data_IF_215556035784
#
_entry.id   IF_215556035784
#
_cell.length_a   1.000
_cell.length_b   1.000
_cell.length_c   1.000
_cell.angle_alpha   90.00
_cell.angle_beta   90.00
_cell.angle_gamma   90.00
#
_symmetry.space_group_name_H-M   'P 1'
#
loop_
_entity.id
_entity.type
_entity.pdbx_description
1 polymer ?
#
# COMPACT_ATOMS: atom_id res chain seq x y z
N UNK A 1 72.07 0.36 -16.52
CA UNK A 1 73.06 0.33 -16.14
C UNK A 1 73.07 0.25 -14.25
N UNK A 2 73.17 -0.56 -13.63
CA UNK A 2 73.24 -0.65 -12.45
C UNK A 2 72.34 -0.39 -10.73
N UNK A 3 72.30 -1.11 -9.99
CA UNK A 3 72.72 -2.46 -9.86
C UNK A 3 71.71 -2.23 -8.49
N UNK A 4 71.02 -3.24 -8.15
CA UNK A 4 71.03 -3.68 -6.69
C UNK A 4 71.71 -3.55 -5.26
N UNK A 5 71.10 -3.08 -4.43
CA UNK A 5 71.72 -3.62 -2.70
C UNK A 5 70.63 -3.68 -1.86
N UNK A 6 70.87 -4.81 -0.92
CA UNK A 6 70.22 -5.02 -0.04
C UNK A 6 69.83 -3.88 1.74
N UNK A 7 68.79 -4.45 2.28
CA UNK A 7 68.05 -4.38 3.79
C UNK A 7 69.14 -3.79 4.93
N UNK A 8 68.62 -3.29 6.03
CA UNK A 8 68.83 -3.66 7.46
C UNK A 8 67.53 -3.55 8.20
N UNK A 9 67.04 -4.59 9.19
CA UNK A 9 66.10 -4.34 9.85
C UNK A 9 66.48 -3.28 10.85
N UNK A 10 65.61 -3.18 11.63
CA UNK A 10 65.44 -2.80 13.32
C UNK A 10 64.00 -3.15 14.09
N UNK A 11 63.89 -4.09 14.74
CA UNK A 11 63.04 -5.09 15.56
C UNK A 11 62.82 -4.13 16.51
N UNK A 12 62.06 -3.00 17.25
CA UNK A 12 61.78 -2.37 18.22
C UNK A 12 60.29 -3.70 18.65
N UNK A 13 61.19 -4.52 19.51
CA UNK A 13 59.90 -4.72 20.52
C UNK A 13 59.74 -4.58 22.24
N UNK A 14 58.46 -3.84 21.95
CA UNK A 14 57.86 -3.28 23.39
C UNK A 14 57.44 -4.35 23.94
N UNK A 15 57.87 -4.33 25.18
CA UNK A 15 56.96 -5.65 26.15
C UNK A 15 55.77 -4.71 26.42
N UNK A 16 54.29 -4.42 26.31
CA UNK A 16 53.77 -3.89 27.02
C UNK A 16 52.48 -4.89 27.82
N UNK A 17 53.49 -5.11 29.19
CA UNK A 17 52.25 -5.88 30.34
C UNK A 17 51.02 -5.79 30.32
N UNK A 18 50.06 -6.78 30.03
CA UNK A 18 48.96 -7.15 29.83
C UNK A 18 48.56 -6.93 31.48
N UNK A 19 47.72 -6.02 32.05
CA UNK A 19 46.99 -5.80 33.07
C UNK A 19 45.43 -6.40 32.54
N UNK A 20 45.15 -7.72 32.76
CA UNK A 20 43.81 -7.98 32.65
C UNK A 20 42.78 -7.84 33.55
N UNK A 21 42.70 -6.37 33.37
CA UNK A 21 40.91 -5.88 34.18
C UNK A 21 39.78 -6.69 33.36
N UNK A 22 39.91 -8.36 34.31
CA UNK A 22 38.27 -8.38 33.96
C UNK A 22 37.23 -7.69 34.74
N UNK A 23 36.55 -6.83 33.78
CA UNK A 23 35.39 -6.60 33.66
C UNK A 23 34.35 -7.46 33.17
N UNK A 24 33.74 -7.59 34.34
CA UNK A 24 32.09 -8.55 34.14
C UNK A 24 31.49 -7.53 33.78
N UNK A 25 30.54 -7.78 32.77
CA UNK A 25 29.82 -7.29 31.83
C UNK A 25 28.79 -7.96 32.32
N UNK A 26 28.19 -6.94 33.11
CA UNK A 26 26.66 -7.18 33.68
C UNK A 26 25.50 -7.79 32.56
N UNK A 27 25.29 -8.66 32.69
CA UNK A 27 24.20 -9.36 31.67
C UNK A 27 23.25 -8.10 31.05
N UNK A 28 23.14 -7.69 29.70
CA UNK A 28 22.40 -6.56 29.00
C UNK A 28 21.32 -7.28 29.46
N UNK A 29 19.83 -6.64 30.39
CA UNK A 29 18.59 -6.49 30.89
C UNK A 29 17.92 -6.99 29.12
N UNK A 30 17.81 -7.87 28.79
CA UNK A 30 17.16 -8.35 27.10
C UNK A 30 16.09 -7.43 27.44
N UNK A 31 15.70 -5.99 26.45
CA UNK A 31 14.48 -4.84 26.55
C UNK A 31 13.44 -6.04 25.95
N UNK A 32 11.77 -6.16 26.62
CA UNK A 32 11.31 -6.63 26.15
C UNK A 32 10.80 -6.88 24.47
N UNK A 33 10.48 -7.50 24.32
CA UNK A 33 9.95 -7.65 22.70
C UNK A 33 8.96 -6.82 22.21
N UNK A 34 8.95 -6.06 21.19
CA UNK A 34 7.78 -5.10 20.73
C UNK A 34 6.56 -5.78 20.32
N UNK A 35 5.79 -5.61 20.77
CA UNK A 35 4.24 -5.67 20.90
C UNK A 35 3.77 -4.63 19.78
N UNK A 36 3.06 -5.84 18.46
CA UNK A 36 2.33 -4.98 17.46
C UNK A 36 1.13 -4.57 17.97
N UNK A 37 0.52 -3.50 18.57
CA UNK A 37 -0.93 -3.27 18.70
C UNK A 37 -1.76 -2.93 17.27
N UNK A 38 -2.85 -3.35 17.59
CA UNK A 38 -3.75 -2.79 16.34
C UNK A 38 -5.06 -2.29 16.97
N UNK A 39 -5.32 -0.97 17.31
CA UNK A 39 -6.45 -0.20 17.67
C UNK A 39 -7.47 -0.13 16.36
N UNK A 40 -7.22 0.65 15.22
CA UNK A 40 -8.22 0.57 14.23
C UNK A 40 -8.96 -0.08 13.38
N UNK A 41 -8.40 -2.03 13.78
CA UNK A 41 -8.60 -2.98 12.82
C UNK A 41 -10.14 -3.82 13.53
N UNK A 42 -11.15 -3.79 12.77
CA UNK A 42 -12.15 -4.56 12.86
C UNK A 42 -12.08 -6.09 13.40
N UNK A 43 -12.67 -6.68 14.34
CA UNK A 43 -12.37 -8.19 14.23
C UNK A 43 -11.10 -9.10 14.54
N UNK A 44 -11.19 -10.20 14.41
CA UNK A 44 -9.48 -11.07 14.96
C UNK A 44 -8.60 -10.74 13.39
N UNK A 45 -8.74 -10.34 12.91
CA UNK A 45 -7.48 -10.12 11.28
C UNK A 45 -5.78 -9.84 12.30
N UNK A 46 -5.73 -11.14 12.66
CA UNK A 46 -4.22 -11.13 13.00
C UNK A 46 -3.36 -11.26 12.38
N UNK A 47 -3.73 -11.83 10.92
CA UNK A 47 -2.52 -12.32 9.81
C UNK A 47 -3.18 -12.45 8.79
N UNK A 48 -2.21 -12.63 7.56
CA UNK A 48 -2.55 -13.01 5.90
C UNK A 48 -3.02 -14.38 6.26
N UNK A 49 -4.06 -14.92 5.50
CA UNK A 49 -4.43 -16.22 5.57
C UNK A 49 -3.78 -16.59 3.91
N UNK A 50 -3.63 -18.35 3.78
CA UNK A 50 -3.41 -18.55 2.36
C UNK A 50 -4.96 -18.53 1.71
N UNK A 51 -5.10 -18.65 0.67
CA UNK A 51 -6.26 -19.31 -0.24
C UNK A 51 -6.88 -20.51 -0.24
N UNK A 52 -7.69 -21.13 0.18
CA UNK A 52 -8.54 -22.01 0.14
C UNK A 52 -10.08 -22.15 -0.54
N UNK A 53 -10.33 -23.19 -1.32
CA UNK A 53 -11.98 -23.37 -1.41
C UNK A 53 -11.96 -23.02 -2.57
N UNK A 54 -12.63 -22.62 -3.41
CA UNK A 54 -13.68 -22.47 -4.31
C UNK A 54 -13.06 -21.63 -5.36
N UNK A 55 -13.59 -21.74 -6.41
CA UNK A 55 -12.95 -20.72 -7.86
C UNK A 55 -12.95 -19.37 -7.21
N UNK A 56 -14.07 -19.00 -6.76
CA UNK A 56 -14.37 -17.27 -5.79
C UNK A 56 -13.43 -17.34 -4.83
N UNK A 57 -13.12 -18.11 -4.05
CA UNK A 57 -12.43 -17.84 -2.85
C UNK A 57 -10.64 -17.86 -3.52
N UNK A 58 -10.51 -18.10 -4.88
CA UNK A 58 -9.05 -17.97 -5.09
C UNK A 58 -9.52 -16.50 -6.00
N UNK A 59 -10.29 -16.25 -6.60
CA UNK A 59 -10.19 -14.67 -7.38
C UNK A 59 -10.71 -13.64 -5.92
N UNK A 60 -11.38 -13.64 -5.09
CA UNK A 60 -11.34 -13.06 -3.97
C UNK A 60 -9.51 -12.50 -3.24
N UNK A 61 -8.92 -12.02 -4.47
CA UNK A 61 -7.64 -11.35 -3.92
C UNK A 61 -7.33 -10.42 -4.95
N UNK A 62 -5.87 -9.64 -4.34
CA UNK A 62 -4.82 -9.26 -5.02
C UNK A 62 -4.28 -9.56 -6.17
N UNK A 63 -4.91 -8.70 -7.32
CA UNK A 63 -4.15 -9.21 -8.86
C UNK A 63 -3.49 -8.06 -9.43
N UNK A 64 -2.50 -8.19 -9.62
CA UNK A 64 -1.25 -6.65 -10.48
C UNK A 64 -0.86 -7.53 -11.76
N UNK A 65 -1.42 -6.20 -12.52
CA UNK A 65 -0.71 -6.97 -13.98
C UNK A 65 0.45 -7.29 -14.19
N UNK A 66 0.47 -8.07 -14.53
CA UNK A 66 2.26 -9.08 -15.32
C UNK A 66 2.07 -8.66 -16.98
N UNK A 67 1.42 -8.96 -17.44
CA UNK A 67 1.45 -8.91 -18.69
C UNK A 67 -0.21 -8.82 -19.86
N UNK A 68 0.14 -8.61 -20.96
CA UNK A 68 -0.97 -7.90 -22.16
C UNK A 68 -0.65 -7.91 -22.94
N UNK A 69 -1.48 -8.67 -24.04
CA UNK A 69 -1.28 -9.79 -25.26
C UNK A 69 -1.22 -8.24 -26.33
N UNK A 70 -1.59 -7.05 -26.36
CA UNK A 70 -1.78 -6.11 -27.44
C UNK A 70 -0.35 -5.04 -26.53
N UNK A 71 0.79 -5.46 -27.06
CA UNK A 71 2.07 -4.19 -27.85
C UNK A 71 1.64 -3.31 -27.48
N UNK A 72 0.17 -2.43 -27.65
CA UNK A 72 -0.33 -0.79 -28.30
C UNK A 72 -0.42 -0.13 -27.65
N UNK A 73 -1.29 -1.18 -26.59
CA UNK A 73 -2.37 -0.47 -25.57
C UNK A 73 -1.85 0.50 -24.54
N UNK A 74 -0.67 1.69 -24.92
CA UNK A 74 -0.21 1.91 -24.04
C UNK A 74 -1.22 2.31 -22.94
N UNK A 75 -1.99 2.81 -22.91
CA UNK A 75 -3.46 3.50 -22.05
C UNK A 75 -3.58 2.60 -20.75
N UNK A 76 -3.08 0.85 -20.95
CA UNK A 76 -3.58 0.47 -19.56
C UNK A 76 -2.24 0.47 -18.97
N UNK A 77 -0.81 0.66 -19.23
CA UNK A 77 0.18 0.65 -18.57
C UNK A 77 0.76 1.84 -18.65
N UNK A 78 0.12 3.02 -19.21
CA UNK A 78 0.75 4.53 -19.20
C UNK A 78 -0.39 5.08 -19.19
N UNK A 79 -0.17 6.42 -18.49
CA UNK A 79 -0.97 7.85 -18.54
C UNK A 79 -0.58 8.36 -19.85
N UNK A 80 -1.28 8.76 -20.83
CA UNK A 80 -1.64 9.28 -22.31
C UNK A 80 -0.55 10.77 -21.75
N UNK A 81 0.55 10.94 -22.15
CA UNK A 81 1.23 12.27 -22.49
C UNK A 81 2.28 12.79 -21.43
N UNK A 82 2.67 11.90 -20.22
CA UNK A 82 3.25 12.15 -19.18
C UNK A 82 4.34 10.94 -19.33
N UNK A 83 4.29 10.06 -19.86
CA UNK A 83 5.00 8.46 -19.43
C UNK A 83 5.00 8.49 -17.85
N UNK A 84 4.02 8.30 -17.19
CA UNK A 84 3.76 7.99 -15.68
C UNK A 84 2.95 6.95 -16.03
N UNK A 85 3.28 5.73 -15.25
CA UNK A 85 3.27 3.92 -15.20
C UNK A 85 1.44 3.84 -14.90
N UNK A 86 0.87 3.56 -15.38
CA UNK A 86 -0.38 2.96 -14.48
C UNK A 86 0.29 1.59 -13.55
N UNK A 87 -0.73 1.48 -12.62
CA UNK A 87 -0.33 0.02 -11.97
C UNK A 87 -1.53 -0.73 -11.87
N UNK A 88 -1.99 -0.95 -12.86
CA UNK A 88 -3.67 -1.83 -13.04
C UNK A 88 -3.49 -3.07 -12.25
N UNK A 89 -4.63 -3.10 -11.67
CA UNK A 89 -4.86 -4.03 -10.31
C UNK A 89 -6.29 -4.19 -10.00
N UNK A 90 -6.72 -5.83 -9.96
CA UNK A 90 -8.11 -6.12 -9.84
C UNK A 90 -8.13 -6.37 -8.42
N UNK A 91 -8.53 -5.97 -7.04
CA UNK A 91 -8.54 -6.01 -5.91
C UNK A 91 -10.02 -6.65 -5.37
N UNK A 92 -10.20 -7.96 -5.59
CA UNK A 92 -11.92 -8.62 -5.24
C UNK A 92 -11.86 -9.48 -4.00
N UNK A 93 -13.00 -8.68 -3.39
CA UNK A 93 -13.10 -9.70 -2.13
C UNK A 93 -14.21 -10.53 -2.13
N UNK A 94 -14.39 -11.41 -1.36
CA UNK A 94 -15.48 -12.52 -0.84
C UNK A 94 -16.96 -11.81 -0.77
N UNK A 95 -16.90 -10.66 -0.06
CA UNK A 95 -18.54 -10.15 0.01
C UNK A 95 -18.93 -9.58 -1.22
N UNK A 96 -18.13 -9.97 -2.68
CA UNK A 96 -18.02 -9.24 -3.65
C UNK A 96 -17.92 -7.92 -4.35
N UNK A 97 -17.23 -7.08 -3.41
CA UNK A 97 -16.70 -5.95 -3.65
C UNK A 97 -15.14 -5.97 -4.56
N UNK A 98 -15.28 -4.74 -5.54
CA UNK A 98 -14.33 -4.72 -6.47
C UNK A 98 -13.52 -3.30 -6.27
N UNK A 99 -12.30 -3.46 -6.19
CA UNK A 99 -11.48 -1.87 -6.46
C UNK A 99 -10.90 -2.30 -7.51
N UNK A 100 -11.32 -1.26 -8.65
CA UNK A 100 -9.84 -1.85 -9.85
C UNK A 100 -9.03 -0.47 -10.16
N UNK A 101 -7.99 -0.84 -10.40
CA UNK A 101 -6.61 0.21 -10.74
C UNK A 101 -6.74 1.00 -8.84
N UNK A 102 -6.41 0.73 -8.17
CA UNK A 102 -6.33 1.89 -6.55
C UNK A 102 -5.08 2.52 -6.60
N UNK A 103 -3.98 2.57 -7.74
CA UNK A 103 -2.94 3.47 -7.56
C UNK A 103 -2.89 4.18 -8.95
N UNK A 104 -4.36 4.58 -9.08
CA UNK A 104 -4.57 5.12 -10.65
C UNK A 104 -6.18 5.77 -10.40
N UNK A 105 -6.41 5.77 -11.86
CA UNK A 105 -8.14 6.18 -11.67
C UNK A 105 -8.90 5.04 -11.52
N UNK A 106 -8.95 5.05 -9.94
CA UNK A 106 -9.96 4.21 -9.03
C UNK A 106 -11.07 3.95 -9.71
N UNK A 107 -11.62 2.79 -9.89
CA UNK A 107 -13.23 2.24 -10.14
C UNK A 107 -13.73 1.04 -9.09
N UNK A 108 -15.08 1.71 -8.31
CA UNK A 108 -15.15 0.74 -7.47
C UNK A 108 -16.45 0.20 -7.71
N UNK A 109 -16.89 -1.08 -7.25
CA UNK A 109 -18.26 -1.94 -7.70
C UNK A 109 -18.48 -3.46 -6.80
N UNK A 110 -19.13 -3.40 -7.61
CA UNK A 110 -19.43 -5.51 -7.67
C UNK A 110 -18.92 -6.47 -8.96
N UNK A 111 -18.33 -7.92 -8.12
CA UNK A 111 -17.62 -8.46 -9.08
C UNK A 111 -18.49 -10.16 -8.73
N UNK A 112 -18.76 -10.60 -9.72
CA UNK A 112 -19.54 -12.10 -9.75
C UNK A 112 -18.54 -12.69 -10.94
N UNK A 113 -18.85 -14.34 -10.51
CA UNK A 113 -18.55 -15.13 -11.76
C UNK A 113 -19.74 -15.58 -12.03
N UNK A 114 -19.87 -15.78 -13.59
CA UNK A 114 -21.04 -16.28 -14.36
C UNK A 114 -20.70 -17.26 -14.81
N UNK A 115 -21.74 -18.55 -15.27
CA UNK A 115 -21.30 -19.56 -16.54
C UNK A 115 -22.11 -19.07 -17.62
N UNK A 116 -21.45 -18.73 -18.17
CA UNK A 116 -22.26 -18.74 -19.64
C UNK A 116 -22.18 -19.35 -20.68
N UNK A 117 -22.56 -20.49 -21.65
CA UNK A 117 -22.32 -21.07 -22.80
C UNK A 117 -21.10 -22.37 -21.71
N UNK A 118 -20.97 -22.55 -20.61
CA UNK A 118 -20.26 -23.37 -20.05
C UNK A 118 -18.91 -22.98 -20.30
N UNK A 119 -18.93 -21.33 -20.46
CA UNK A 119 -17.50 -20.15 -20.17
C UNK A 119 -17.44 -19.66 -19.17
N UNK A 120 -16.63 -19.57 -17.93
CA UNK A 120 -16.16 -18.99 -16.77
C UNK A 120 -15.87 -17.34 -17.26
N UNK A 121 -17.06 -16.39 -16.63
CA UNK A 121 -17.13 -15.09 -16.99
C UNK A 121 -17.01 -14.34 -15.68
N UNK A 122 -16.06 -13.47 -15.73
CA UNK A 122 -15.87 -12.87 -14.71
C UNK A 122 -16.70 -11.30 -14.85
N UNK A 123 -17.90 -10.97 -13.88
CA UNK A 123 -18.59 -9.78 -15.01
C UNK A 123 -17.94 -9.00 -13.41
N UNK A 124 -17.71 -7.35 -14.02
CA UNK A 124 -17.41 -6.30 -13.44
C UNK A 124 -18.47 -5.36 -13.63
N UNK A 125 -18.73 -4.74 -12.26
CA UNK A 125 -20.42 -3.81 -12.51
C UNK A 125 -19.64 -2.59 -11.08
N UNK A 126 -19.28 -1.27 -12.06
CA UNK A 126 -18.97 0.13 -11.29
C UNK A 126 -19.81 0.30 -10.66
N UNK A 127 -19.98 1.67 -9.81
CA UNK A 127 -20.35 2.62 -9.08
C UNK A 127 -20.43 3.43 -10.77
N UNK A 128 -20.05 3.88 -11.23
CA UNK A 128 -20.01 4.63 -12.81
C UNK A 128 -21.28 4.42 -13.51
N UNK A 129 -21.53 2.78 -13.38
CA UNK A 129 -22.81 2.12 -14.10
C UNK A 129 -22.13 1.51 -15.39
N UNK A 130 -20.90 1.68 -15.42
CA UNK A 130 -19.51 0.73 -16.52
C UNK A 130 -19.68 -0.79 -15.97
N UNK A 131 -20.01 -1.60 -16.94
CA UNK A 131 -19.49 -3.12 -16.43
C UNK A 131 -18.48 -3.91 -17.70
N UNK A 132 -17.84 -4.64 -17.17
CA UNK A 132 -16.63 -5.43 -18.23
C UNK A 132 -17.54 -6.75 -17.81
N UNK A 133 -17.27 -7.70 -19.12
CA UNK A 133 -17.40 -9.16 -19.05
C UNK A 133 -16.14 -9.74 -19.43
N UNK A 134 -15.32 -10.56 -18.53
CA UNK A 134 -14.18 -10.86 -19.04
C UNK A 134 -14.14 -12.88 -18.91
N UNK A 135 -13.64 -12.92 -19.88
CA UNK A 135 -13.76 -14.49 -19.78
C UNK A 135 -12.34 -14.93 -19.10
N UNK A 136 -12.63 -15.59 -18.22
CA UNK A 136 -11.21 -16.37 -17.26
C UNK A 136 -10.97 -17.71 -18.17
N UNK A 137 -9.62 -17.66 -18.40
CA UNK A 137 -8.92 -18.33 -19.46
C UNK A 137 -7.92 -19.39 -18.81
N UNK A 138 -7.25 -19.25 -17.71
CA UNK A 138 -6.28 -19.56 -16.41
C UNK A 138 -6.98 -18.93 -15.17
N UNK A 139 -6.69 -19.83 -14.08
CA UNK A 139 -7.08 -19.58 -13.03
C UNK A 139 -5.91 -20.11 -11.51
N UNK A 140 -5.25 -19.74 -11.08
CA UNK A 140 -4.31 -20.33 -9.97
C UNK A 140 -4.20 -19.70 -9.24
N UNK A 141 -3.70 -20.24 -7.64
CA UNK A 141 -3.38 -19.34 -6.78
C UNK A 141 -2.60 -18.17 -6.81
N UNK A 142 -1.91 -18.24 -7.82
CA UNK A 142 -0.88 -16.89 -8.40
C UNK A 142 -1.03 -16.12 -9.39
N UNK A 143 -2.26 -17.02 -10.59
CA UNK A 143 -2.35 -16.42 -11.87
C UNK A 143 -3.56 -16.22 -12.10
N UNK A 144 -3.64 -15.50 -12.78
CA UNK A 144 -5.18 -14.70 -13.19
C UNK A 144 -4.90 -14.70 -15.32
N UNK A 145 -5.50 -15.54 -15.74
CA UNK A 145 -5.31 -14.88 -16.85
C UNK A 145 -6.98 -14.87 -17.60
N UNK A 146 -7.21 -13.63 -17.92
CA UNK A 146 -8.72 -13.18 -18.80
C UNK A 146 -8.39 -12.26 -19.98
N UNK A 147 -9.88 -12.90 -20.87
CA UNK A 147 -9.46 -12.14 -21.67
C UNK A 147 -10.69 -11.32 -22.16
N UNK A 148 -11.44 -10.05 -23.05
CA UNK A 148 -12.18 -9.66 -23.44
C UNK A 148 -11.94 -9.38 -25.12
N UNK A 149 -13.21 -9.65 -25.82
CA UNK A 149 -13.85 -9.40 -27.41
C UNK A 149 -14.84 -8.86 -26.99
N UNK A 150 -14.37 -7.85 -28.17
CA UNK A 150 -15.80 -6.59 -27.81
C UNK A 150 -16.18 -6.80 -29.55
N UNK A 151 -16.10 -7.51 -30.10
CA UNK A 151 -16.03 -8.30 -31.88
C UNK A 151 -15.00 -7.47 -32.80
N UNK A 152 -14.18 -6.07 -31.99
CA UNK A 152 -13.67 -5.56 -33.22
C UNK A 152 -12.11 -5.95 -32.53
N UNK A 153 -11.83 -5.80 -31.67
CA UNK A 153 -10.77 -6.04 -30.23
C UNK A 153 -10.53 -7.44 -29.69
N UNK A 154 -9.44 -8.19 -29.99
CA UNK A 154 -9.32 -9.30 -28.58
C UNK A 154 -7.86 -8.84 -27.96
N UNK A 155 -8.38 -8.87 -26.17
CA UNK A 155 -6.82 -8.61 -25.60
C UNK A 155 -7.05 -9.64 -24.60
N UNK A 156 -5.84 -10.04 -24.23
CA UNK A 156 -5.83 -10.45 -23.02
C UNK A 156 -4.77 -10.54 -22.15
N UNK A 157 -5.32 -10.36 -20.48
CA UNK A 157 -4.01 -9.82 -19.93
C UNK A 157 -4.11 -11.01 -18.76
N UNK A 158 -2.37 -10.75 -18.29
CA UNK A 158 -2.40 -11.85 -17.13
C UNK A 158 -2.24 -11.33 -15.80
N UNK A 159 -2.13 -11.51 -15.16
CA UNK A 159 -2.14 -11.17 -13.60
C UNK A 159 -1.70 -11.63 -12.69
N UNK A 160 -0.67 -11.19 -11.76
CA UNK A 160 -0.16 -12.51 -10.59
C UNK A 160 -0.86 -11.94 -9.35
N UNK A 161 -0.61 -12.57 -8.24
CA UNK A 161 -1.17 -12.62 -6.98
C UNK A 161 0.15 -13.31 -5.86
N UNK A 162 0.05 -13.08 -4.87
CA UNK A 162 0.86 -13.70 -3.49
C UNK A 162 0.05 -14.62 -3.05
N UNK A 163 -1.00 -14.79 -3.64
CA UNK A 163 -1.86 -16.02 -2.80
C UNK A 163 -2.34 -16.02 -1.51
N UNK A 164 -2.43 -14.80 -0.59
CA UNK A 164 -2.52 -14.44 0.46
C UNK A 164 -3.46 -13.28 0.90
N UNK A 165 -4.37 -13.26 1.82
CA UNK A 165 -5.67 -12.03 1.80
C UNK A 165 -5.58 -11.75 3.62
N UNK A 166 -6.16 -11.00 3.67
CA UNK A 166 -6.91 -10.34 5.10
C UNK A 166 -7.79 -11.49 5.21
N UNK A 167 -7.94 -12.29 6.53
CA UNK A 167 -8.51 -12.87 6.92
C UNK A 167 -10.35 -12.01 7.23
N UNK A 168 -10.09 -10.67 8.18
CA UNK A 168 -11.36 -9.44 7.56
C UNK A 168 -10.80 -8.52 6.60
N UNK A 169 -11.60 -8.98 5.12
CA UNK A 169 -11.61 -7.87 4.03
C UNK A 169 -11.30 -6.40 4.20
N UNK A 170 -12.40 -6.12 5.47
CA UNK A 170 -12.96 -4.70 5.76
C UNK A 170 -11.38 -4.41 6.87
N UNK A 171 -10.46 -4.64 6.95
CA UNK A 171 -8.90 -4.03 7.12
C UNK A 171 -8.30 -4.10 5.81
N UNK A 172 -8.72 -4.80 4.56
CA UNK A 172 -7.52 -4.56 3.43
C UNK A 172 -7.49 -2.90 2.99
N UNK A 173 -6.50 -2.26 2.70
CA UNK A 173 -6.31 -1.33 2.54
C UNK A 173 -7.25 -0.88 0.94
N UNK A 174 -7.65 -1.49 -0.04
CA UNK A 174 -8.09 -1.56 -0.38
C UNK A 174 -9.14 -2.38 -1.13
N UNK A 175 -9.96 -2.69 -0.16
CA UNK A 175 -11.23 -2.47 -0.16
C UNK A 175 -11.94 -1.34 -0.12
N UNK A 176 -13.71 -1.28 -0.76
CA UNK A 176 -14.43 -0.25 -1.31
C UNK A 176 -14.18 0.64 -0.25
N UNK A 177 -14.73 0.43 0.71
CA UNK A 177 -14.63 1.02 2.84
C UNK A 177 -13.76 1.89 2.81
N UNK A 178 -12.73 1.26 2.66
CA UNK A 178 -11.13 2.39 2.89
C UNK A 178 -11.06 2.96 1.51
N UNK A 179 -11.71 3.33 0.52
CA UNK A 179 -11.24 4.12 -0.51
C UNK A 179 -12.27 5.21 -1.02
N UNK A 180 -13.34 5.04 -0.31
CA UNK A 180 -14.57 6.22 -0.62
C UNK A 180 -14.09 7.77 -0.48
N UNK A 181 -13.07 7.99 0.34
CA UNK A 181 -11.86 9.34 0.48
C UNK A 181 -11.74 9.76 -0.93
N UNK A 182 -10.96 9.07 -1.70
CA UNK A 182 -10.42 9.29 -3.38
C UNK A 182 -11.57 9.83 -4.37
N UNK A 183 -12.95 9.65 -4.28
CA UNK A 183 -14.21 9.39 -4.75
C UNK A 183 -14.49 11.46 -4.16
N UNK A 184 -14.24 11.93 -5.08
CA UNK A 184 -14.84 13.40 -5.14
C UNK A 184 -16.20 13.59 -4.69
N UNK A 185 -17.08 14.44 -3.88
CA UNK A 185 -18.39 14.23 -3.51
C UNK A 185 -18.48 15.50 -4.71
N UNK A 186 -20.08 15.11 -4.94
CA UNK A 186 -20.78 16.06 -6.21
C UNK A 186 -20.77 17.74 -6.32
N UNK A 187 -21.15 18.04 -4.73
CA UNK A 187 -21.09 19.10 -4.34
C UNK A 187 -20.11 19.59 -2.78
N UNK A 188 -20.35 21.07 -2.43
CA UNK A 188 -19.67 21.30 -1.35
C UNK A 188 -19.97 20.20 -0.41
N UNK A 189 -18.78 19.71 0.72
CA UNK A 189 -19.04 18.78 2.19
C UNK A 189 -19.21 20.58 3.39
N UNK A 190 -19.49 19.86 4.20
CA UNK A 190 -19.40 20.63 5.55
C UNK A 190 -18.26 20.32 6.11
N UNK A 191 -17.65 21.12 6.95
CA UNK A 191 -16.27 20.86 7.66
C UNK A 191 -16.42 19.88 8.61
N UNK A 192 -17.68 18.85 8.91
CA UNK A 192 -17.60 17.61 9.54
C UNK A 192 -17.11 16.76 8.39
N UNK A 193 -17.47 16.64 7.53
CA UNK A 193 -17.60 15.85 6.15
C UNK A 193 -16.25 15.73 5.83
N UNK A 194 -15.72 16.79 5.55
CA UNK A 194 -14.27 17.31 5.22
C UNK A 194 -13.22 16.48 6.06
N UNK A 195 -13.30 16.78 7.45
CA UNK A 195 -12.74 16.41 8.38
C UNK A 195 -13.04 14.64 8.47
N UNK A 196 -14.13 13.80 8.57
CA UNK A 196 -14.33 12.44 8.18
C UNK A 196 -13.57 11.96 6.86
N UNK A 197 -13.85 12.65 5.87
CA UNK A 197 -13.12 12.16 4.69
C UNK A 197 -11.34 12.07 4.88
N UNK A 198 -10.84 12.63 4.90
CA UNK A 198 -9.53 13.84 6.24
C UNK A 198 -9.28 12.46 7.09
N UNK A 199 -9.80 11.80 8.18
CA UNK A 199 -9.60 10.81 8.95
C UNK A 199 -9.94 9.34 8.28
N UNK A 200 -10.67 9.27 7.06
CA UNK A 200 -11.07 8.42 5.69
C UNK A 200 -9.41 7.47 5.08
N UNK A 201 -8.82 8.85 5.04
CA UNK A 201 -7.42 9.34 4.18
C UNK A 201 -6.58 8.39 4.86
N UNK A 202 -6.21 9.10 6.25
CA UNK A 202 -5.55 8.21 7.39
C UNK A 202 -6.03 7.20 7.83
N UNK A 203 -7.04 6.73 7.82
CA UNK A 203 -7.47 4.81 7.94
C UNK A 203 -6.95 4.19 6.89
N UNK A 204 -7.01 4.99 5.51
CA UNK A 204 -6.09 4.19 4.49
C UNK A 204 -4.88 4.09 4.01
N UNK A 205 -4.20 5.03 4.81
CA UNK A 205 -2.49 5.13 5.05
C UNK A 205 -2.35 4.05 6.28
N UNK A 206 -2.87 4.09 7.15
CA UNK A 206 -2.76 3.06 8.32
C UNK A 206 -2.86 1.56 7.82
N UNK A 207 -4.03 1.62 7.02
CA UNK A 207 -4.33 -0.10 6.64
C UNK A 207 -3.20 -0.37 5.44
N UNK A 208 -2.87 0.45 5.21
CA UNK A 208 -1.51 0.57 3.70
C UNK A 208 -0.35 -0.05 4.45
N UNK A 209 0.43 0.77 5.57
CA UNK A 209 1.37 0.68 6.09
C UNK A 209 1.07 -1.28 6.90
N UNK A 210 -0.07 -1.62 7.26
CA UNK A 210 -0.35 -2.84 8.22
C UNK A 210 -0.21 -3.34 7.22
N UNK A 211 -0.62 -3.29 5.99
CA UNK A 211 -0.70 -4.36 4.88
C UNK A 211 0.28 -5.04 4.31
N UNK A 212 1.57 -3.71 3.87
CA UNK A 212 2.76 -4.03 3.81
C UNK A 212 4.03 -4.51 4.89
N UNK A 213 3.06 -4.66 6.04
CA UNK A 213 4.15 -5.12 7.29
C UNK A 213 3.68 -6.64 7.54
N UNK A 214 2.29 -6.76 7.33
CA UNK A 214 1.80 -8.54 7.08
C UNK A 214 2.23 -9.13 6.12
N UNK A 215 2.45 -8.31 4.96
CA UNK A 215 3.02 -9.08 3.56
C UNK A 215 4.43 -9.50 4.09
N UNK A 216 4.71 -8.86 4.92
CA UNK A 216 6.51 -8.72 5.23
C UNK A 216 7.49 -7.90 4.11
N UNK A 217 6.67 -7.14 3.45
CA UNK A 217 7.32 -6.32 2.18
C UNK A 217 8.54 -6.16 2.73
N UNK A 218 9.86 -5.47 1.98
CA UNK A 218 10.95 -5.13 2.33
C UNK A 218 10.92 -3.37 2.14
N UNK A 219 10.14 -2.97 1.02
CA UNK A 219 9.92 -1.47 0.57
C UNK A 219 8.13 -1.37 0.46
N UNK A 220 7.62 0.12 0.97
CA UNK A 220 6.70 0.48 0.49
C UNK A 220 6.70 1.78 -0.17
N UNK A 221 5.89 1.08 -1.87
CA UNK A 221 5.65 1.71 -2.72
C UNK A 221 4.84 2.99 -3.00
N UNK A 222 4.82 4.15 -3.10
CA UNK A 222 3.59 4.78 -2.96
C UNK A 222 2.67 5.80 -4.25
N UNK A 223 4.09 5.53 -5.71
CA UNK A 223 3.37 6.07 -6.51
C UNK A 223 2.01 5.81 -7.24
N UNK A 224 1.53 6.24 -7.48
CA UNK A 224 0.04 6.87 -8.10
C UNK A 224 -1.36 6.63 -6.69
N UNK A 225 -0.76 6.64 -6.05
CA UNK A 225 -1.52 6.89 -4.72
C UNK A 225 -1.82 8.15 -4.78
N UNK A 226 -2.44 9.16 -3.94
CA UNK A 226 -2.83 10.49 -3.64
C UNK A 226 -2.15 11.24 -2.46
N UNK A 227 -1.35 11.65 -3.00
CA UNK A 227 0.04 11.96 -1.56
C UNK A 227 -0.60 13.22 -1.31
N UNK A 228 -0.89 13.17 0.24
CA UNK A 228 -0.49 14.62 1.28
C UNK A 228 0.46 14.32 2.19
N UNK A 229 0.78 13.09 2.74
CA UNK A 229 2.05 12.70 3.33
C UNK A 229 3.33 12.96 2.67
N UNK A 230 4.39 13.54 3.60
CA UNK A 230 5.80 13.16 3.31
C UNK A 230 5.93 12.24 4.25
N UNK A 231 6.63 11.11 3.69
CA UNK A 231 7.23 9.61 4.37
C UNK A 231 8.63 10.19 4.31
N UNK A 232 9.33 9.41 6.07
CA UNK A 232 10.36 10.22 6.28
C UNK A 232 10.63 8.98 6.70
N UNK A 233 12.23 7.82 6.92
CA UNK A 233 12.44 6.86 7.62
C UNK A 233 12.20 7.39 9.00
N UNK A 234 10.72 6.58 9.73
CA UNK A 234 10.66 7.43 11.46
C UNK A 234 10.05 8.67 11.11
N UNK A 235 9.69 8.81 10.33
CA UNK A 235 8.46 10.19 10.36
C UNK A 235 7.49 10.12 9.46
N UNK A 236 6.46 11.02 9.80
CA UNK A 236 5.62 11.62 9.02
C UNK A 236 5.05 13.32 8.82
N UNK A 237 5.14 14.00 8.06
CA UNK A 237 5.02 14.99 7.36
C UNK A 237 4.28 15.85 6.94
N UNK A 238 4.16 17.20 6.15
CA UNK A 238 2.89 17.29 5.12
C UNK A 238 3.82 17.89 3.90
N UNK A 239 3.51 18.38 3.05
CA UNK A 239 4.26 19.29 1.72
C UNK A 239 4.16 20.73 2.36
N UNK A 240 4.70 21.50 2.38
CA UNK A 240 4.16 23.19 2.33
C UNK A 240 2.99 22.98 0.86
N UNK A 241 1.98 24.14 1.67
CA UNK A 241 0.87 24.17 0.88
C UNK A 241 0.96 24.73 -0.58
N UNK A 242 1.68 25.30 -0.75
CA UNK A 242 2.38 25.45 -2.36
C UNK A 242 2.82 24.52 -3.00
N UNK A 243 3.09 23.33 -2.75
CA UNK A 243 3.55 21.74 -2.84
C UNK A 243 2.59 20.43 -2.70
N UNK A 244 1.31 21.37 -2.77
CA UNK A 244 0.18 19.98 -2.60
C UNK A 244 -0.17 19.39 -3.82
N UNK A 245 -0.20 18.06 -3.91
CA UNK A 245 -0.27 17.55 -5.32
C UNK A 245 -1.41 17.95 -5.65
N UNK A 246 -1.99 17.77 -7.09
CA UNK A 246 -3.10 18.02 -7.76
C UNK A 246 -3.89 16.39 -7.43
N UNK A 247 -3.41 15.56 -7.34
CA UNK A 247 -4.29 14.19 -6.42
C UNK A 247 -4.78 14.36 -4.86
N UNK A 248 -4.54 14.94 -4.63
CA UNK A 248 -4.73 15.31 -2.79
C UNK A 248 -6.00 15.99 -3.37
N UNK A 249 -5.65 17.03 -4.17
CA UNK A 249 -6.83 18.19 -4.23
C UNK A 249 -7.97 17.26 -5.03
N UNK A 250 -7.99 16.84 -6.39
CA UNK A 250 -8.74 15.63 -6.87
C UNK A 250 -9.79 14.78 -6.01
N UNK A 251 -9.10 14.74 -4.88
CA UNK A 251 -10.44 13.78 -3.65
C UNK A 251 -11.47 14.62 -2.97
N UNK A 252 -10.93 15.91 -3.24
CA UNK A 252 -12.75 16.63 -2.59
C UNK A 252 -13.09 17.80 -3.51
N UNK A 253 -14.50 18.38 -2.98
CA UNK A 253 -15.38 18.87 -4.32
C UNK A 253 -14.20 20.11 -5.19
N UNK A 254 -13.48 20.78 -4.54
CA UNK A 254 -12.73 21.64 -5.06
C UNK A 254 -11.20 22.23 -4.25
N UNK A 255 -10.62 22.89 -4.95
CA UNK A 255 -9.33 23.24 -4.15
C UNK A 255 -9.83 23.54 -2.90
N UNK A 256 -10.59 24.89 -2.19
CA UNK A 256 -10.56 25.59 -0.88
C UNK A 256 -11.08 24.40 0.03
N UNK A 257 -12.11 22.89 -0.56
CA UNK A 257 -11.95 22.05 0.61
C UNK A 257 -10.64 21.26 0.94
N UNK A 258 -10.11 20.90 0.00
CA UNK A 258 -8.72 19.69 -0.02
C UNK A 258 -7.47 21.17 0.94
N UNK A 259 -7.16 22.27 0.98
CA UNK A 259 -6.95 23.15 2.06
C UNK A 259 -7.35 22.90 3.35
N UNK A 260 -8.61 23.27 3.24
CA UNK A 260 -9.22 23.20 5.01
C UNK A 260 -8.41 21.73 5.37
N UNK A 261 -9.13 20.20 4.75
CA UNK A 261 -8.74 19.09 5.27
C UNK A 261 -6.77 18.97 5.23
N UNK A 262 -6.35 19.45 4.18
CA UNK A 262 -4.82 20.08 4.49
C UNK A 262 -4.44 20.24 5.92
N UNK A 263 -5.09 21.99 6.27
CA UNK A 263 -4.68 22.18 7.57
C UNK A 263 -5.17 21.71 8.72
N UNK A 264 -6.83 20.78 8.85
CA UNK A 264 -6.36 19.72 9.70
C UNK A 264 -5.34 18.79 9.80
N UNK A 265 -4.47 18.02 8.81
CA UNK A 265 -3.69 17.41 8.89
C UNK A 265 -2.29 18.14 9.38
N UNK A 266 -1.84 19.64 9.24
CA UNK A 266 -1.36 19.94 9.47
C UNK A 266 -1.00 20.77 10.62
N UNK A 267 -2.00 21.02 11.45
CA UNK A 267 -2.76 21.22 12.73
C UNK A 267 -2.38 19.80 13.53
N UNK A 268 -3.21 18.83 13.18
CA UNK A 268 -2.92 18.24 14.09
C UNK A 268 -1.18 17.19 14.46
N UNK A 269 -0.36 17.46 13.14
CA UNK A 269 0.59 17.31 13.39
C UNK A 269 1.85 18.05 14.35
N UNK A 270 1.56 19.36 13.83
CA UNK A 270 2.04 20.59 15.00
C UNK A 270 1.62 20.68 16.07
N UNK A 271 0.77 20.42 16.75
CA UNK A 271 0.17 20.26 18.49
C UNK A 271 -0.49 19.25 18.51
N UNK A 272 -0.24 17.62 18.19
CA UNK A 272 -0.24 17.04 19.09
C UNK A 272 1.43 16.43 19.30
N UNK A 273 1.54 16.16 20.06
CA UNK A 273 2.85 15.51 20.50
C UNK A 273 2.60 13.49 20.27
N UNK A 274 2.90 13.03 19.30
CA UNK A 274 2.68 11.29 19.30
C UNK A 274 4.12 10.37 20.09
N UNK A 275 3.10 9.34 20.29
CA UNK A 275 3.93 8.52 20.82
C UNK A 275 4.86 7.46 19.79
N UNK A 276 6.23 7.79 19.78
CA UNK A 276 6.78 7.23 18.59
C UNK A 276 7.29 5.90 19.43
N UNK A 277 7.22 4.40 19.23
CA UNK A 277 7.03 3.50 19.50
C UNK A 277 8.94 2.75 19.14
N UNK A 278 9.17 2.29 20.64
CA UNK A 278 10.60 2.44 20.13
C UNK A 278 11.37 0.91 20.50
N UNK A 279 12.22 0.25 19.75
CA UNK A 279 12.81 -0.75 19.60
C UNK A 279 11.90 -1.47 17.94
N UNK A 280 11.16 -0.95 17.55
CA UNK A 280 10.13 -1.57 16.69
C UNK A 280 11.12 -2.45 15.58
N UNK A 281 10.46 -3.42 14.91
CA UNK A 281 11.65 -4.27 13.78
C UNK A 281 11.84 -3.47 13.11
N UNK A 282 11.12 -2.31 12.40
CA UNK A 282 11.77 -1.88 11.27
C UNK A 282 10.70 -0.40 11.56
N UNK A 283 11.13 0.78 10.55
CA UNK A 283 10.44 1.98 10.23
C UNK A 283 9.14 2.10 10.33
N UNK A 284 8.50 1.30 9.89
CA UNK A 284 7.08 1.40 8.73
C UNK A 284 6.47 0.66 10.43
N UNK A 285 6.51 0.02 11.24
CA UNK A 285 5.78 0.02 12.42
C UNK A 285 5.61 0.98 13.23
N UNK A 286 6.47 2.01 13.50
CA UNK A 286 6.41 3.47 14.29
C UNK A 286 5.44 4.19 12.96
N UNK A 287 5.42 3.94 11.78
CA UNK A 287 4.84 5.32 11.09
C UNK A 287 3.37 4.83 11.04
N UNK A 288 3.15 2.85 10.94
CA UNK A 288 1.90 2.85 11.07
C UNK A 288 1.45 2.78 12.73
N UNK A 289 1.68 3.19 13.77
CA UNK A 289 1.48 3.73 15.46
C UNK A 289 0.95 4.81 15.55
N UNK A 290 2.04 5.90 14.59
CA UNK A 290 1.17 7.17 14.57
C UNK A 290 0.18 7.42 13.97
N UNK A 291 -0.12 6.38 12.71
CA UNK A 291 -1.03 7.12 11.71
C UNK A 291 -2.60 6.55 12.29
N UNK A 292 -2.19 5.06 13.81
CA UNK A 292 -3.06 4.62 14.11
C UNK A 292 -3.54 5.99 15.64
N UNK A 293 -2.69 6.54 15.64
CA UNK A 293 -3.00 8.13 17.05
C UNK A 293 -3.76 9.10 15.92
N UNK A 294 -3.33 9.49 15.05
CA UNK A 294 -3.85 10.43 13.88
C UNK A 294 -5.45 10.16 13.75
N UNK A 295 -5.46 8.91 13.34
CA UNK A 295 -6.93 8.52 13.57
C UNK A 295 -7.38 8.27 14.49
N UNK A 296 -7.09 8.56 15.67
CA UNK A 296 -8.21 8.62 16.75
C UNK A 296 -8.30 9.68 17.44
N UNK A 297 -6.98 10.72 16.65
CA UNK A 297 -7.67 12.21 17.20
C UNK A 297 -8.62 13.06 16.08
N UNK A 298 -8.99 12.68 14.98
CA UNK A 298 -9.10 12.91 13.81
C UNK A 298 -10.48 13.44 14.03
#
# INVERSE_FOLDING_TARGET
MNRCIFYLLSFFMLAACSETNDIKSSPKKKKPPFVFTEKMVSGNDTAMIPLTGSIDAVLAQHWYLDDVSAVSNDNLVWVDGNGARLFPSLNMFSDGNVTQNPRGVIKMGKWERLLKNKINTLRLQYHDGTNQDYRIRVLSHRNLTISWNNGKDSCWMRFRSDGVKHENELNDPYHPANNNWRIPPPKPESDSAIRSRVKSCVRFYALYYRDNIKRKKTTIEFAGLPTVFTWYDGGIGVPDEKEIEEEWIACFYNKKQALAGYKMLKKLLVDYEFDWPTGTPSWNYRTFSVLEQMYAKL
#
